data_IF_405763940728
#
_entry.id   IF_405763940728
#
_cell.length_a   1.000
_cell.length_b   1.000
_cell.length_c   1.000
_cell.angle_alpha   90.00
_cell.angle_beta   90.00
_cell.angle_gamma   90.00
#
_symmetry.space_group_name_H-M   'P 1'
#
loop_
_entity.id
_entity.type
_entity.pdbx_description
1 polymer ?
#
# COMPACT_ATOMS: atom_id res chain seq x y z
N UNK A 1 75.16 -5.62 52.98
CA UNK A 1 76.79 -5.08 51.93
C UNK A 1 76.91 -6.72 51.50
N UNK A 2 76.46 -6.72 50.01
CA UNK A 2 77.29 -6.24 49.33
C UNK A 2 76.36 -6.27 47.93
N UNK A 3 76.71 -5.30 46.99
CA UNK A 3 76.16 -4.56 46.01
C UNK A 3 75.76 -4.99 44.65
N UNK A 4 75.04 -4.41 43.73
CA UNK A 4 74.48 -5.12 42.52
C UNK A 4 75.83 -5.37 41.20
N UNK A 5 75.75 -6.41 40.60
CA UNK A 5 76.26 -6.38 39.53
C UNK A 5 75.46 -5.95 38.45
N UNK A 6 75.72 -4.89 37.59
CA UNK A 6 75.78 -4.77 36.26
C UNK A 6 75.67 -5.76 35.30
N UNK A 7 75.12 -6.38 34.20
CA UNK A 7 75.51 -6.85 33.20
C UNK A 7 74.39 -5.97 31.87
N UNK A 8 75.31 -5.58 30.80
CA UNK A 8 74.86 -4.90 29.63
C UNK A 8 74.25 -5.56 28.91
N UNK A 9 73.58 -5.71 28.35
CA UNK A 9 72.68 -6.41 27.19
C UNK A 9 72.59 -5.35 25.79
N UNK A 10 72.90 -6.35 24.54
CA UNK A 10 73.34 -5.70 23.74
C UNK A 10 71.91 -5.02 22.81
N UNK A 11 72.26 -3.87 22.04
CA UNK A 11 71.36 -3.28 20.98
C UNK A 11 71.18 -3.59 19.91
N UNK A 12 70.33 -3.93 20.21
CA UNK A 12 68.93 -4.76 18.61
C UNK A 12 68.73 -3.42 18.12
N UNK A 13 69.20 -3.62 16.71
CA UNK A 13 68.31 -2.70 15.53
C UNK A 13 66.52 -2.62 15.39
N UNK A 14 65.90 -1.61 15.32
CA UNK A 14 64.46 -2.34 14.97
C UNK A 14 64.47 -2.45 13.76
N UNK A 15 64.08 -3.99 12.63
CA UNK A 15 63.78 -3.98 11.29
C UNK A 15 62.07 -3.11 11.67
N UNK A 16 61.96 -2.02 10.90
CA UNK A 16 60.29 -1.85 9.99
C UNK A 16 59.97 -2.96 9.74
N UNK A 17 59.43 -3.65 9.88
CA UNK A 17 57.89 -4.20 9.89
C UNK A 17 56.86 -3.47 8.69
N UNK A 18 56.38 -3.18 7.59
CA UNK A 18 55.90 -2.87 6.75
C UNK A 18 54.75 -3.61 6.52
N UNK A 19 53.75 -3.12 7.22
CA UNK A 19 52.31 -4.14 7.59
C UNK A 19 51.43 -3.41 6.83
N UNK A 20 51.49 -4.08 5.06
CA UNK A 20 50.10 -3.85 4.50
C UNK A 20 49.16 -4.07 5.14
N UNK A 21 48.54 -3.33 5.22
CA UNK A 21 46.53 -3.67 5.61
C UNK A 21 46.17 -3.01 3.97
N UNK A 22 45.31 -4.55 3.73
CA UNK A 22 44.44 -4.75 2.58
C UNK A 22 43.04 -4.10 3.49
N UNK A 23 42.58 -2.88 2.86
CA UNK A 23 41.17 -2.85 2.97
C UNK A 23 40.21 -3.54 2.23
N UNK A 24 39.91 -4.80 2.46
CA UNK A 24 38.47 -5.51 1.92
C UNK A 24 37.72 -4.88 2.04
N UNK A 25 37.17 -3.59 0.95
CA UNK A 25 36.14 -3.40 1.16
C UNK A 25 34.85 -4.79 0.62
N UNK A 26 34.48 -5.31 1.69
CA UNK A 26 33.19 -6.24 1.29
C UNK A 26 31.82 -5.12 0.73
N UNK A 27 31.77 -5.18 0.01
CA UNK A 27 30.35 -5.01 -1.34
C UNK A 27 29.46 -6.27 -0.80
N UNK A 28 28.56 -5.52 0.14
CA UNK A 28 27.59 -6.61 0.47
C UNK A 28 26.57 -5.98 -0.79
N UNK A 29 26.59 -7.06 -1.74
CA UNK A 29 25.41 -7.20 -3.15
C UNK A 29 24.49 -7.56 -2.03
N UNK A 30 23.27 -7.31 -1.87
CA UNK A 30 22.02 -7.50 -1.02
C UNK A 30 21.90 -8.51 -2.48
N UNK A 31 21.80 -9.47 -2.06
CA UNK A 31 20.86 -10.39 -2.80
C UNK A 31 19.11 -10.14 -3.03
N UNK A 32 19.26 -9.61 -4.63
CA UNK A 32 17.96 -8.82 -4.96
C UNK A 32 17.08 -9.54 -5.16
N UNK A 33 15.79 -9.79 -4.45
CA UNK A 33 14.96 -10.69 -4.62
C UNK A 33 14.66 -11.27 -6.38
N UNK A 34 14.41 -12.67 -6.55
CA UNK A 34 13.97 -12.46 -7.82
C UNK A 34 13.04 -11.82 -8.77
N UNK A 35 13.57 -11.37 -10.05
CA UNK A 35 12.44 -10.73 -10.38
C UNK A 35 10.61 -11.30 -10.47
N UNK A 36 9.98 -10.83 -10.03
CA UNK A 36 8.61 -10.87 -9.99
C UNK A 36 8.12 -11.44 -11.65
N UNK A 37 7.55 -12.09 -12.05
CA UNK A 37 7.59 -12.67 -13.27
C UNK A 37 6.12 -12.06 -13.72
N UNK A 38 4.94 -11.68 -12.76
CA UNK A 38 3.70 -11.02 -13.20
C UNK A 38 4.24 -9.45 -13.22
N UNK A 39 4.75 -8.53 -12.72
CA UNK A 39 4.69 -7.34 -12.78
C UNK A 39 5.64 -7.20 -14.27
N UNK A 40 4.59 -5.92 -14.33
CA UNK A 40 5.05 -5.43 -15.86
C UNK A 40 4.73 -3.42 -15.25
N UNK A 41 5.53 -2.78 -16.72
CA UNK A 41 5.67 -1.89 -16.53
C UNK A 41 4.37 -0.65 -17.85
N UNK A 42 3.94 -0.29 -17.58
CA UNK A 42 2.56 0.35 -18.56
C UNK A 42 3.75 2.15 -18.61
N UNK A 43 4.40 2.47 -19.63
CA UNK A 43 4.96 3.27 -20.09
C UNK A 43 3.97 4.39 -20.76
N UNK A 44 3.02 5.87 -19.11
CA UNK A 44 2.18 6.70 -19.23
C UNK A 44 2.31 7.95 -19.77
N UNK A 45 4.25 8.43 -20.20
CA UNK A 45 4.54 9.29 -20.99
C UNK A 45 4.33 11.03 -19.72
N UNK A 46 4.42 11.59 -20.13
CA UNK A 46 4.32 12.70 -19.50
C UNK A 46 2.36 12.61 -19.07
N UNK A 47 2.21 13.17 -17.84
CA UNK A 47 0.95 12.58 -16.77
C UNK A 47 1.00 14.36 -16.52
N UNK A 48 -0.53 14.84 -16.55
CA UNK A 48 -0.78 15.49 -15.99
C UNK A 48 -2.00 15.23 -14.72
N UNK A 49 -1.50 15.68 -13.49
CA UNK A 49 -2.23 15.23 -12.35
C UNK A 49 -3.37 16.58 -11.89
N UNK A 50 -3.93 16.08 -11.32
CA UNK A 50 -5.09 17.06 -10.81
C UNK A 50 -4.61 18.46 -10.05
N UNK A 51 -3.23 17.77 -9.45
CA UNK A 51 -2.94 19.35 -8.72
C UNK A 51 -2.33 20.55 -10.41
N UNK A 52 -2.02 19.95 -10.77
CA UNK A 52 -2.26 20.84 -12.37
C UNK A 52 -0.42 20.73 -13.02
N UNK A 53 0.16 20.05 -12.16
CA UNK A 53 1.81 19.38 -12.22
C UNK A 53 2.03 18.65 -13.55
N UNK A 54 2.68 18.51 -13.94
CA UNK A 54 3.01 17.57 -15.56
C UNK A 54 4.34 16.59 -14.55
N UNK A 55 3.67 15.36 -14.61
CA UNK A 55 4.96 14.41 -14.23
C UNK A 55 5.30 13.73 -15.46
N UNK A 56 6.32 14.16 -15.71
CA UNK A 56 6.80 14.13 -16.74
C UNK A 56 7.61 11.90 -17.27
N UNK A 57 7.28 11.41 -18.08
CA UNK A 57 8.17 10.22 -18.09
C UNK A 57 7.12 8.84 -16.93
N UNK A 58 5.77 9.86 -16.72
CA UNK A 58 5.26 8.52 -15.44
C UNK A 58 5.28 7.47 -16.09
N UNK A 59 5.35 6.18 -15.08
CA UNK A 59 5.24 4.52 -15.64
C UNK A 59 4.63 4.08 -14.88
N UNK A 60 3.31 3.10 -15.06
CA UNK A 60 2.42 2.50 -13.56
C UNK A 60 2.86 0.98 -13.88
N UNK A 61 3.16 0.57 -12.32
CA UNK A 61 3.32 -1.33 -12.51
C UNK A 61 2.04 -1.67 -12.51
N UNK A 62 1.76 -3.09 -12.81
CA UNK A 62 0.74 -3.78 -13.08
C UNK A 62 1.22 -5.04 -12.91
N UNK A 63 0.48 -5.91 -12.55
CA UNK A 63 -0.11 -7.48 -12.83
C UNK A 63 -1.07 -7.70 -13.70
N UNK A 64 -0.87 -9.30 -14.53
CA UNK A 64 -1.85 -9.99 -14.83
C UNK A 64 -1.71 -11.18 -14.99
N UNK A 65 -3.60 -11.73 -14.72
CA UNK A 65 -3.73 -13.19 -14.59
C UNK A 65 -4.39 -13.76 -14.72
N UNK A 66 -4.20 -14.92 -16.00
CA UNK A 66 -5.95 -15.37 -16.70
C UNK A 66 -5.16 -14.10 -18.12
N UNK A 67 -6.68 -15.14 -18.90
CA UNK A 67 -6.91 -14.16 -20.52
C UNK A 67 -8.11 -13.27 -20.37
N UNK A 68 -8.21 -12.19 -21.16
CA UNK A 68 -9.28 -11.26 -21.47
C UNK A 68 -10.36 -12.00 -22.86
N UNK A 69 -11.14 -12.55 -22.48
CA UNK A 69 -11.94 -13.52 -23.12
C UNK A 69 -12.85 -12.42 -24.29
N UNK A 70 -13.22 -13.18 -25.70
CA UNK A 70 -13.62 -12.41 -26.90
C UNK A 70 -14.86 -11.53 -26.78
N UNK A 71 -15.26 -11.91 -25.63
CA UNK A 71 -16.71 -11.06 -25.74
C UNK A 71 -16.19 -9.67 -24.38
N UNK A 72 -14.86 -9.93 -24.18
CA UNK A 72 -13.85 -8.63 -23.15
C UNK A 72 -14.88 -8.18 -21.80
N UNK A 73 -15.70 -9.82 -20.98
CA UNK A 73 -16.96 -9.54 -20.81
C UNK A 73 -16.19 -9.75 -18.68
N UNK A 74 -15.10 -10.95 -18.61
CA UNK A 74 -14.33 -10.83 -17.65
C UNK A 74 -13.14 -10.38 -16.60
N UNK A 75 -13.10 -9.17 -17.03
CA UNK A 75 -11.81 -8.55 -16.51
C UNK A 75 -12.43 -8.07 -15.54
N UNK A 76 -11.66 -7.89 -13.98
CA UNK A 76 -11.68 -7.88 -12.81
C UNK A 76 -10.23 -6.74 -12.72
N UNK A 77 -10.33 -5.79 -11.73
CA UNK A 77 -9.14 -4.76 -11.42
C UNK A 77 -9.61 -4.60 -10.45
N UNK A 78 -7.67 -4.77 -9.65
CA UNK A 78 -7.55 -4.70 -8.07
C UNK A 78 -6.47 -3.62 -8.34
N UNK A 79 -7.25 -2.87 -7.68
CA UNK A 79 -6.39 -1.69 -7.25
C UNK A 79 -5.48 -2.36 -5.83
N UNK A 80 -4.14 -1.83 -5.74
CA UNK A 80 -3.55 -1.96 -4.72
C UNK A 80 -3.88 -0.42 -3.54
N UNK A 81 -3.23 -0.71 -2.29
CA UNK A 81 -3.57 0.13 -1.01
C UNK A 81 -1.92 0.70 -0.83
N UNK A 82 -2.55 1.26 0.35
CA UNK A 82 -1.16 2.01 1.00
C UNK A 82 0.03 0.66 1.44
N UNK A 83 1.24 1.61 1.08
CA UNK A 83 2.60 0.51 1.42
C UNK A 83 2.54 -0.89 0.82
N UNK A 84 1.77 -1.41 -0.16
CA UNK A 84 1.47 -2.69 -0.90
C UNK A 84 1.42 -2.83 -2.21
N UNK A 85 1.67 -3.98 -2.83
CA UNK A 85 1.77 -3.87 -4.11
C UNK A 85 0.39 -5.35 -4.26
N UNK A 86 0.79 -6.08 -5.89
CA UNK A 86 -0.15 -6.65 -6.52
C UNK A 86 -0.30 -8.10 -5.63
N UNK A 87 0.92 -8.28 -4.75
CA UNK A 87 0.62 -9.57 -3.89
C UNK A 87 -0.44 -9.31 -2.85
N UNK A 88 -0.50 -8.14 -2.68
CA UNK A 88 -1.95 -8.18 -1.36
C UNK A 88 -3.22 -8.85 -1.39
N UNK A 89 -3.84 -9.03 -3.29
CA UNK A 89 -4.39 -9.63 -3.32
C UNK A 89 -4.37 -11.66 -3.60
N UNK A 90 -3.29 -11.68 -3.66
CA UNK A 90 -2.80 -13.34 -3.84
C UNK A 90 -3.70 -14.13 -2.96
N UNK A 91 -4.54 -14.01 -1.61
CA UNK A 91 -5.64 -15.21 -1.24
C UNK A 91 -6.89 -14.62 -1.65
N UNK A 92 -6.82 -14.07 -2.61
CA UNK A 92 -8.13 -14.23 -3.39
C UNK A 92 -8.46 -14.69 -4.87
N UNK A 93 -6.79 -15.25 -5.01
CA UNK A 93 -6.80 -15.36 -6.81
C UNK A 93 -6.09 -16.85 -6.70
N UNK A 94 -6.56 -17.82 -7.44
CA UNK A 94 -6.27 -19.02 -7.43
C UNK A 94 -7.94 -19.80 -7.97
N UNK A 95 -7.34 -21.54 -8.55
CA UNK A 95 -8.63 -22.19 -8.68
C UNK A 95 -9.51 -22.36 -7.62
N UNK A 96 -10.62 -22.20 -7.40
CA UNK A 96 -11.57 -22.09 -6.51
C UNK A 96 -11.77 -20.85 -6.10
N UNK A 97 -11.05 -20.10 -6.22
CA UNK A 97 -11.08 -18.79 -5.04
C UNK A 97 -12.27 -17.33 -5.99
N UNK A 98 -12.32 -16.62 -5.78
CA UNK A 98 -13.44 -15.69 -6.11
C UNK A 98 -12.52 -15.22 -7.51
N UNK A 99 -11.67 -15.29 -7.18
CA UNK A 99 -10.83 -14.78 -8.41
C UNK A 99 -10.08 -15.85 -9.68
N UNK A 100 -10.50 -16.68 -10.24
CA UNK A 100 -10.26 -17.53 -10.51
C UNK A 100 -9.77 -17.09 -12.24
N UNK A 101 -8.21 -17.77 -12.55
CA UNK A 101 -7.59 -16.92 -13.50
C UNK A 101 -8.07 -18.10 -14.90
N UNK A 102 -8.28 -19.02 -14.27
CA UNK A 102 -9.27 -19.71 -15.24
C UNK A 102 -10.56 -19.05 -16.23
N UNK A 103 -11.03 -18.08 -15.82
CA UNK A 103 -12.11 -17.93 -15.85
C UNK A 103 -12.30 -16.03 -15.76
N UNK A 104 -11.28 -15.65 -15.13
CA UNK A 104 -11.40 -14.15 -15.15
C UNK A 104 -9.89 -13.29 -15.75
N UNK A 105 -10.19 -12.46 -16.62
CA UNK A 105 -8.82 -11.62 -16.28
C UNK A 105 -8.75 -10.63 -15.35
N UNK A 106 -7.71 -10.93 -14.46
CA UNK A 106 -7.77 -10.21 -13.66
C UNK A 106 -6.20 -9.18 -13.68
N UNK A 107 -6.37 -7.88 -13.26
CA UNK A 107 -5.83 -7.05 -13.47
C UNK A 107 -5.63 -6.47 -11.86
N UNK A 108 -4.05 -6.48 -11.55
CA UNK A 108 -3.90 -5.76 -10.15
C UNK A 108 -3.18 -4.49 -10.30
N UNK A 109 -3.64 -3.28 -10.36
CA UNK A 109 -2.75 -1.65 -10.79
C UNK A 109 -2.08 -1.68 -9.18
N UNK A 110 -0.26 -1.20 -9.67
CA UNK A 110 0.23 -0.45 -8.66
C UNK A 110 0.24 0.76 -8.44
N UNK A 111 -0.65 2.01 -7.22
CA UNK A 111 -0.67 3.14 -7.14
C UNK A 111 0.61 3.74 -7.29
N UNK A 112 0.15 4.80 -7.50
CA UNK A 112 1.87 5.73 -7.66
C UNK A 112 2.46 5.91 -6.29
N UNK A 113 3.61 6.20 -6.42
CA UNK A 113 4.57 6.23 -4.79
C UNK A 113 4.43 4.57 -4.13
N UNK A 114 3.99 3.83 -4.89
CA UNK A 114 4.07 2.52 -4.09
C UNK A 114 5.74 1.78 -4.04
N UNK A 115 6.42 2.77 -4.98
CA UNK A 115 7.74 2.33 -5.14
C UNK A 115 8.20 1.85 -6.26
N UNK A 116 7.04 1.28 -7.08
CA UNK A 116 7.07 0.70 -8.33
C UNK A 116 6.78 1.42 -9.52
N UNK A 117 5.32 1.67 -9.26
CA UNK A 117 4.73 3.03 -10.52
C UNK A 117 5.39 3.90 -10.22
N UNK A 118 5.44 5.17 -10.60
CA UNK A 118 6.35 6.32 -10.73
C UNK A 118 6.15 7.17 -9.02
N UNK A 119 7.07 7.27 -8.19
CA UNK A 119 7.59 7.47 -7.09
C UNK A 119 8.41 8.40 -6.86
N UNK A 120 8.22 9.39 -5.25
CA UNK A 120 9.63 9.62 -4.93
C UNK A 120 10.73 8.90 -5.08
N UNK A 121 11.01 7.56 -4.23
CA UNK A 121 11.89 7.05 -4.44
C UNK A 121 12.52 6.51 -5.92
N UNK A 122 11.83 7.00 -7.18
CA UNK A 122 12.03 6.26 -8.53
C UNK A 122 12.38 7.36 -9.74
N UNK A 123 11.62 8.61 -8.97
CA UNK A 123 11.57 9.68 -10.21
C UNK A 123 12.60 10.51 -10.10
N UNK A 124 13.22 11.16 -11.79
CA UNK A 124 14.62 11.70 -11.37
C UNK A 124 13.70 13.19 -11.23
N UNK A 125 15.36 14.00 -10.49
CA UNK A 125 15.08 15.47 -10.33
C UNK A 125 14.41 16.01 -11.46
N UNK A 126 13.44 17.00 -11.32
CA UNK A 126 13.28 17.97 -10.23
C UNK A 126 12.08 17.24 -9.72
N UNK A 127 11.41 16.05 -9.87
CA UNK A 127 10.62 15.25 -8.80
C UNK A 127 10.81 14.44 -7.67
N UNK A 128 11.80 14.06 -7.82
CA UNK A 128 12.86 13.28 -6.70
C UNK A 128 12.30 13.12 -5.00
N UNK A 129 11.87 12.56 -4.81
CA UNK A 129 11.98 12.57 -2.84
C UNK A 129 10.94 13.34 -2.11
N UNK A 130 10.84 14.41 -1.55
CA UNK A 130 10.25 15.58 -1.31
C UNK A 130 9.27 16.20 -2.02
N UNK A 131 10.04 16.67 -3.42
CA UNK A 131 9.61 17.55 -4.62
C UNK A 131 8.38 16.58 -5.15
N UNK A 132 8.42 15.24 -4.94
CA UNK A 132 7.69 14.33 -5.83
C UNK A 132 6.16 15.46 -6.05
N UNK A 133 4.96 15.25 -6.98
CA UNK A 133 4.20 15.99 -6.93
C UNK A 133 3.07 15.44 -6.24
N UNK A 134 2.06 15.99 -5.44
CA UNK A 134 0.81 15.81 -4.96
C UNK A 134 -0.04 14.86 -5.51
N UNK A 135 -0.48 13.38 -5.24
CA UNK A 135 -1.20 12.54 -6.16
C UNK A 135 -2.96 12.36 -5.33
N UNK A 136 -3.76 12.76 -6.22
CA UNK A 136 -4.73 12.41 -6.29
C UNK A 136 -5.53 10.61 -6.07
N UNK A 137 -5.93 10.43 -5.96
CA UNK A 137 -6.83 9.00 -6.38
C UNK A 137 -7.22 8.62 -7.40
N UNK A 138 -7.61 9.67 -7.55
CA UNK A 138 -8.31 10.18 -9.07
C UNK A 138 -7.26 10.18 -9.83
N UNK A 139 -6.12 10.32 -9.65
CA UNK A 139 -5.39 10.03 -10.76
C UNK A 139 -4.72 9.01 -11.12
N UNK A 140 -4.40 8.03 -9.99
CA UNK A 140 -4.48 6.57 -9.83
C UNK A 140 -5.55 6.14 -10.96
N UNK A 141 -6.86 6.25 -10.68
CA UNK A 141 -7.67 5.80 -11.73
C UNK A 141 -7.53 6.14 -12.80
N UNK A 142 -7.44 7.40 -13.02
CA UNK A 142 -7.44 7.67 -14.41
C UNK A 142 -6.10 7.05 -15.23
N UNK A 143 -4.93 6.58 -14.19
CA UNK A 143 -3.88 6.45 -15.67
C UNK A 143 -4.01 4.40 -15.71
N UNK A 144 -5.10 4.57 -14.46
CA UNK A 144 -5.49 2.98 -14.41
C UNK A 144 -6.28 2.42 -15.94
N UNK A 145 -7.25 3.88 -15.83
CA UNK A 145 -8.38 3.96 -17.02
C UNK A 145 -7.44 3.60 -18.64
N UNK A 146 -6.10 4.38 -18.88
CA UNK A 146 -6.10 4.66 -19.57
C UNK A 146 -4.87 2.87 -19.97
N UNK A 147 -4.38 2.30 -18.80
CA UNK A 147 -3.99 1.07 -19.34
C UNK A 147 -4.70 0.03 -19.40
N UNK A 148 -5.94 -0.08 -19.08
CA UNK A 148 -6.95 -0.85 -19.52
C UNK A 148 -7.59 -0.46 -20.87
N UNK A 149 -7.78 0.68 -21.20
CA UNK A 149 -8.25 0.69 -22.47
C UNK A 149 -6.99 1.10 -23.15
N UNK A 150 -5.86 1.32 -23.57
CA UNK A 150 -5.07 1.78 -24.36
C UNK A 150 -3.79 0.26 -24.38
N UNK A 151 -3.87 -0.12 -23.58
CA UNK A 151 -2.81 -1.65 -23.23
C UNK A 151 -3.58 -2.76 -23.39
N UNK A 152 -4.60 -2.76 -22.81
CA UNK A 152 -5.10 -4.48 -22.54
C UNK A 152 -6.59 -4.33 -23.20
N UNK A 153 -6.88 -3.59 -23.67
CA UNK A 153 -8.28 -3.95 -24.39
C UNK A 153 -9.61 -3.52 -24.08
N UNK A 154 -9.37 -3.33 -22.62
CA UNK A 154 -10.02 -3.59 -21.88
C UNK A 154 -11.12 -2.71 -21.76
N UNK A 155 -12.52 -2.82 -22.46
CA UNK A 155 -13.73 -1.77 -22.62
C UNK A 155 -14.88 -1.44 -21.44
N UNK A 156 -14.68 -2.45 -20.48
CA UNK A 156 -15.42 -2.41 -19.56
C UNK A 156 -15.23 -3.92 -18.41
N UNK A 157 -15.12 -3.00 -17.08
CA UNK A 157 -15.07 -4.46 -16.23
C UNK A 157 -16.08 -5.37 -15.29
N UNK A 158 -16.09 -6.21 -15.12
CA UNK A 158 -16.65 -6.87 -14.46
C UNK A 158 -17.12 -6.70 -13.29
N UNK A 159 -16.06 -6.22 -12.57
CA UNK A 159 -15.66 -5.71 -11.13
C UNK A 159 -14.54 -5.06 -10.82
N UNK A 160 -14.77 -4.33 -9.86
CA UNK A 160 -13.62 -3.41 -9.35
C UNK A 160 -13.55 -4.06 -7.96
N UNK A 161 -12.24 -5.09 -7.24
CA UNK A 161 -12.47 -5.30 -5.88
C UNK A 161 -11.37 -4.53 -5.35
N UNK A 162 -11.38 -3.98 -4.04
CA UNK A 162 -10.43 -2.84 -3.29
C UNK A 162 -10.32 -3.61 -2.21
N UNK A 163 -9.06 -3.74 -1.10
CA UNK A 163 -9.53 -3.27 -0.17
C UNK A 163 -8.44 -1.83 0.97
N UNK A 164 -9.07 -1.35 1.56
CA UNK A 164 -8.63 -0.31 2.11
C UNK A 164 -8.33 0.76 1.26
N UNK A 165 -7.43 1.40 0.88
CA UNK A 165 -7.07 2.51 -0.04
C UNK A 165 -7.38 2.28 -1.64
N UNK A 166 -7.73 0.57 -1.83
CA UNK A 166 -8.05 0.00 -3.24
C UNK A 166 -9.87 0.18 -2.61
N UNK A 167 -10.37 0.24 -1.83
CA UNK A 167 -11.63 0.18 -1.96
C UNK A 167 -11.91 1.84 -1.97
N UNK A 168 -10.93 2.88 -1.44
CA UNK A 168 -11.56 4.31 -2.17
C UNK A 168 -11.18 4.41 -3.76
N UNK A 169 -10.39 3.81 -4.35
CA UNK A 169 -10.24 3.74 -5.49
C UNK A 169 -11.39 3.03 -6.54
N UNK A 170 -12.00 1.96 -5.87
CA UNK A 170 -13.21 1.37 -5.98
C UNK A 170 -14.26 2.33 -6.32
N UNK A 171 -14.73 2.88 -5.30
CA UNK A 171 -15.44 3.78 -4.98
C UNK A 171 -15.39 4.77 -6.03
N UNK A 172 -13.97 4.99 -6.30
CA UNK A 172 -13.19 6.48 -7.27
C UNK A 172 -13.86 6.32 -8.89
N UNK A 173 -13.64 4.87 -9.10
CA UNK A 173 -13.78 4.31 -10.30
C UNK A 173 -15.37 4.31 -10.59
N UNK A 174 -16.64 4.07 -9.70
CA UNK A 174 -18.04 4.10 -9.53
C UNK A 174 -18.46 5.40 -9.95
N UNK A 175 -17.48 6.62 -9.29
CA UNK A 175 -17.83 7.96 -9.65
C UNK A 175 -17.22 8.31 -10.64
N UNK A 176 -16.59 7.84 -11.08
CA UNK A 176 -15.11 8.88 -12.30
C UNK A 176 -15.89 8.18 -13.42
N UNK A 177 -16.07 6.77 -13.58
CA UNK A 177 -16.31 6.42 -14.57
C UNK A 177 -17.85 5.14 -14.93
N UNK A 178 -19.25 5.37 -14.42
CA UNK A 178 -20.14 4.90 -13.49
C UNK A 178 -20.57 3.63 -14.71
N UNK A 179 -20.55 3.83 -15.93
CA UNK A 179 -20.48 2.80 -17.00
C UNK A 179 -19.29 1.69 -17.47
N UNK A 180 -18.79 1.86 -16.78
CA UNK A 180 -17.35 1.20 -17.09
C UNK A 180 -17.26 -0.06 -16.43
N UNK A 181 -18.16 -0.54 -15.50
CA UNK A 181 -17.94 -1.57 -14.84
C UNK A 181 -19.57 -2.38 -14.10
N UNK A 182 -19.75 -3.30 -13.91
CA UNK A 182 -21.00 -3.99 -13.45
C UNK A 182 -21.09 -3.89 -11.56
N UNK A 183 -19.94 -4.08 -11.08
CA UNK A 183 -19.61 -4.30 -9.59
C UNK A 183 -18.69 -3.64 -8.86
N UNK A 184 -18.78 -3.11 -7.67
CA UNK A 184 -17.94 -2.66 -6.74
C UNK A 184 -17.61 -3.80 -5.97
N UNK A 185 -16.79 -4.04 -5.42
CA UNK A 185 -16.73 -4.61 -3.92
C UNK A 185 -15.25 -4.08 -3.10
N UNK A 186 -15.71 -3.27 -2.00
CA UNK A 186 -15.24 -2.09 -1.40
C UNK A 186 -15.39 -2.76 -0.29
N UNK A 187 -13.72 -3.61 0.46
CA UNK A 187 -14.06 -3.96 1.75
C UNK A 187 -12.69 -2.84 2.83
N UNK A 188 -13.20 -2.81 4.03
CA UNK A 188 -12.12 -2.07 4.86
C UNK A 188 -11.61 -0.46 4.72
N UNK A 189 -12.71 0.13 3.66
CA UNK A 189 -12.38 1.34 3.20
C UNK A 189 -13.36 1.96 3.18
N UNK A 190 -13.54 3.23 3.27
CA UNK A 190 -14.84 4.09 2.83
C UNK A 190 -14.43 5.15 1.24
N UNK A 191 -15.68 5.34 0.66
CA UNK A 191 -15.75 6.75 0.16
C UNK A 191 -15.07 8.12 0.11
N UNK A 192 -14.70 8.47 1.18
CA UNK A 192 -13.90 9.50 1.64
C UNK A 192 -13.03 8.97 2.60
N UNK A 193 -11.99 10.05 3.05
CA UNK A 193 -11.40 9.92 4.59
C UNK A 193 -12.17 10.94 5.59
N UNK A 194 -12.37 10.29 6.10
CA UNK A 194 -12.94 11.26 7.72
C UNK A 194 -12.01 11.77 8.26
N UNK A 195 -12.46 12.78 9.63
CA UNK A 195 -11.25 13.14 9.99
C UNK A 195 -10.40 13.21 11.19
N UNK A 196 -11.14 11.51 11.47
CA UNK A 196 -10.10 11.03 12.38
C UNK A 196 -9.29 10.11 11.55
N UNK A 197 -9.63 9.42 10.34
CA UNK A 197 -8.51 9.11 9.17
C UNK A 197 -7.31 10.25 9.19
N UNK A 198 -7.42 11.12 8.62
CA UNK A 198 -6.62 12.50 9.04
C UNK A 198 -5.56 12.76 9.61
N UNK A 199 -6.26 13.01 11.07
CA UNK A 199 -5.61 12.77 12.01
C UNK A 199 -4.58 11.46 12.63
N UNK A 200 -5.48 9.88 12.41
CA UNK A 200 -4.36 9.23 12.45
C UNK A 200 -3.12 8.95 11.55
N UNK A 201 -3.79 10.26 10.45
CA UNK A 201 -2.35 9.69 9.08
C UNK A 201 -1.33 11.24 9.36
N UNK A 202 -1.75 11.98 10.04
CA UNK A 202 -0.65 12.83 10.27
C UNK A 202 0.04 12.44 11.34
N UNK A 203 -0.16 11.36 12.92
CA UNK A 203 0.50 11.07 13.31
C UNK A 203 1.67 10.11 12.85
N UNK A 204 0.97 9.42 12.11
CA UNK A 204 1.96 8.56 11.12
C UNK A 204 3.40 9.13 10.42
N UNK A 205 2.32 10.31 10.22
CA UNK A 205 3.53 11.52 9.22
C UNK A 205 4.57 11.98 9.93
N UNK A 206 4.04 12.47 10.97
CA UNK A 206 4.67 12.85 12.48
C UNK A 206 5.65 12.15 13.23
N UNK A 207 5.86 11.13 13.30
CA UNK A 207 6.08 10.22 13.86
C UNK A 207 7.29 9.71 12.85
N UNK A 208 7.38 9.62 11.76
CA UNK A 208 8.44 9.37 10.29
C UNK A 208 9.15 10.68 10.09
N UNK A 209 8.56 11.94 10.27
CA UNK A 209 9.08 12.85 10.10
C UNK A 209 10.08 13.81 11.46
N UNK A 210 9.91 12.96 12.70
CA UNK A 210 10.39 12.99 13.67
C UNK A 210 12.19 12.97 13.60
N UNK A 211 12.17 12.13 12.76
CA UNK A 211 14.31 11.73 12.75
C UNK A 211 14.55 12.87 12.23
N UNK A 212 15.59 13.25 12.87
CA UNK A 212 16.42 13.98 12.68
C UNK A 212 17.11 13.60 11.30
N UNK A 213 17.65 12.15 10.96
CA UNK A 213 18.25 11.47 9.69
C UNK A 213 17.09 11.78 8.70
N UNK A 214 15.46 12.05 8.69
CA UNK A 214 14.94 12.44 7.48
C UNK A 214 15.10 13.42 6.86
N UNK A 215 15.53 14.69 7.75
CA UNK A 215 16.19 15.98 7.32
C UNK A 215 15.30 16.45 5.78
N UNK A 216 13.73 16.96 6.38
CA UNK A 216 12.84 17.17 5.59
C UNK A 216 12.55 16.75 4.50
N UNK A 217 12.72 15.33 4.11
CA UNK A 217 12.76 13.89 2.81
C UNK A 217 13.91 14.31 2.09
N UNK A 218 15.11 15.09 2.41
CA UNK A 218 15.77 14.83 1.46
C UNK A 218 16.96 14.05 2.29
N UNK A 219 16.74 12.88 2.87
CA UNK A 219 17.77 12.11 3.56
C UNK A 219 18.60 11.05 2.47
N UNK A 220 19.97 11.09 2.81
CA UNK A 220 21.12 10.13 2.26
C UNK A 220 21.15 8.52 2.73
N UNK A 221 20.34 8.65 3.83
CA UNK A 221 20.27 7.21 3.94
C UNK A 221 18.91 6.90 4.90
N UNK A 222 17.93 5.77 5.05
CA UNK A 222 17.01 5.79 4.90
C UNK A 222 16.61 6.50 6.49
N UNK A 223 15.91 7.22 6.94
CA UNK A 223 15.72 7.42 8.56
C UNK A 223 15.19 6.23 9.32
N UNK A 224 16.30 5.59 9.62
CA UNK A 224 15.22 4.07 10.49
C UNK A 224 14.70 4.37 11.64
N UNK A 225 14.76 5.04 12.58
CA UNK A 225 14.49 5.93 13.95
C UNK A 225 12.67 6.21 13.78
N UNK A 226 12.92 6.95 12.43
CA UNK A 226 11.27 7.38 11.82
C UNK A 226 10.95 6.28 11.78
N UNK A 227 11.05 5.61 10.68
CA UNK A 227 10.58 4.30 10.22
C UNK A 227 9.95 3.66 11.56
N UNK A 228 10.64 3.07 12.60
CA UNK A 228 10.63 2.07 13.49
C UNK A 228 9.44 3.09 14.20
N UNK A 229 9.29 4.40 14.74
CA UNK A 229 8.67 5.08 15.35
C UNK A 229 6.99 5.03 14.66
N UNK A 230 6.77 5.16 13.37
CA UNK A 230 5.94 5.12 12.26
C UNK A 230 5.16 3.42 12.12
N UNK A 231 6.24 2.27 12.28
CA UNK A 231 5.69 1.07 12.83
C UNK A 231 5.17 0.69 13.26
N UNK A 232 5.12 1.24 14.33
CA UNK A 232 4.73 1.03 15.84
C UNK A 232 3.52 2.10 16.08
N UNK A 233 3.90 2.97 15.57
CA UNK A 233 2.19 4.12 15.70
C UNK A 233 1.24 3.04 14.65
N UNK A 234 1.55 2.19 13.19
CA UNK A 234 0.69 2.01 12.89
C UNK A 234 0.35 0.13 13.86
N UNK A 235 1.31 -0.53 14.15
CA UNK A 235 0.72 -1.36 15.48
C UNK A 235 -0.39 -0.92 15.84
N UNK A 236 -0.49 -0.04 16.82
CA UNK A 236 -1.46 0.18 17.52
C UNK A 236 -3.05 0.43 17.08
N UNK A 237 -3.22 0.52 15.50
CA UNK A 237 -3.93 0.72 14.66
C UNK A 237 -4.71 0.02 13.93
N UNK A 238 -3.48 -0.62 13.22
CA UNK A 238 -3.87 -2.11 12.54
C UNK A 238 -4.72 -2.98 12.93
N UNK A 239 -4.70 -3.65 14.49
CA UNK A 239 -5.50 -4.63 15.28
C UNK A 239 -6.43 -3.57 15.80
N UNK A 240 -7.24 -4.24 16.36
CA UNK A 240 -8.31 -4.16 16.81
C UNK A 240 -8.04 -4.20 18.54
N UNK A 241 -8.64 -3.06 19.69
CA UNK A 241 -8.72 -3.00 21.09
C UNK A 241 -8.74 -4.53 21.63
N UNK A 242 -9.59 -5.21 20.92
CA UNK A 242 -9.95 -6.62 21.52
C UNK A 242 -8.99 -7.84 21.33
N UNK A 243 -8.01 -7.79 20.31
CA UNK A 243 -7.11 -8.35 19.49
C UNK A 243 -6.24 -8.32 20.66
N UNK A 244 -5.58 -7.21 21.07
CA UNK A 244 -4.89 -6.99 21.80
C UNK A 244 -4.88 -7.30 23.68
N UNK A 245 -5.96 -7.26 23.55
CA UNK A 245 -6.59 -7.40 25.00
C UNK A 245 -7.02 -9.26 24.98
N UNK A 246 -7.47 -9.51 24.01
CA UNK A 246 -7.59 -11.14 24.28
C UNK A 246 -6.20 -11.58 23.73
N UNK A 247 -5.08 -10.72 23.50
CA UNK A 247 -3.48 -11.43 23.09
C UNK A 247 -3.45 -12.76 22.15
N UNK A 248 -4.82 -11.92 21.22
CA UNK A 248 -4.58 -12.87 19.81
C UNK A 248 -3.70 -12.75 18.72
N UNK A 249 -1.88 -12.18 19.12
CA UNK A 249 -0.59 -12.28 18.67
C UNK A 249 0.06 -13.85 18.79
N UNK A 250 -0.54 -14.30 20.24
CA UNK A 250 0.38 -15.10 20.80
C UNK A 250 0.77 -16.74 19.74
N UNK A 251 -0.20 -17.16 19.07
CA UNK A 251 0.25 -18.13 18.29
C UNK A 251 1.33 -18.20 17.00
N UNK A 252 1.50 -16.34 16.96
CA UNK A 252 2.86 -15.68 16.03
C UNK A 252 3.76 -15.59 16.77
N UNK A 253 3.43 -14.52 17.70
CA UNK A 253 4.50 -14.06 18.48
C UNK A 253 4.49 -13.86 20.19
N UNK A 254 5.73 -14.13 20.70
CA UNK A 254 5.27 -14.39 22.39
C UNK A 254 4.98 -13.47 23.17
N UNK A 255 5.55 -12.34 22.46
CA UNK A 255 4.98 -10.90 23.22
C UNK A 255 4.49 -9.55 22.59
N UNK A 256 4.36 -8.48 22.74
CA UNK A 256 3.85 -7.46 22.61
C UNK A 256 5.13 -6.95 21.80
N UNK A 257 6.55 -7.15 22.70
CA UNK A 257 7.50 -6.97 21.44
C UNK A 257 8.01 -7.43 20.85
N UNK A 258 8.16 -8.69 20.31
CA UNK A 258 7.82 -9.97 19.07
C UNK A 258 6.98 -8.69 18.32
N UNK A 259 5.86 -8.88 18.53
CA UNK A 259 5.39 -8.31 17.36
C UNK A 259 5.59 -7.04 16.62
N UNK A 260 6.17 -5.66 17.79
CA UNK A 260 6.77 -4.45 17.87
C UNK A 260 8.01 -4.59 16.64
N UNK A 261 9.03 -5.56 17.07
CA UNK A 261 10.18 -5.98 16.51
C UNK A 261 10.22 -6.78 14.92
N UNK A 262 9.46 -7.76 14.98
CA UNK A 262 9.32 -8.09 13.03
C UNK A 262 8.45 -7.18 12.64
N UNK A 263 7.69 -6.37 12.85
CA UNK A 263 6.86 -5.11 12.19
C UNK A 263 7.64 -4.17 11.97
N UNK A 264 8.95 -3.76 12.96
CA UNK A 264 10.30 -2.52 12.47
C UNK A 264 11.02 -3.22 11.74
N UNK A 265 11.61 -4.08 11.72
CA UNK A 265 12.74 -4.80 10.82
C UNK A 265 11.85 -5.35 9.32
N UNK A 266 10.74 -5.53 9.14
CA UNK A 266 9.80 -5.73 8.16
C UNK A 266 9.67 -4.11 7.05
N UNK A 267 9.36 -2.70 8.12
CA UNK A 267 9.05 -1.71 7.67
C UNK A 267 10.71 -0.97 7.73
N UNK A 268 11.52 -1.36 8.07
CA UNK A 268 12.84 -0.42 8.01
C UNK A 268 13.27 -0.50 6.40
N UNK A 269 13.03 -1.41 5.61
CA UNK A 269 13.63 -1.11 4.39
C UNK A 269 12.70 -0.20 2.81
N UNK A 270 11.53 0.23 3.92
CA UNK A 270 10.86 0.99 3.06
C UNK A 270 10.91 2.71 3.00
N UNK A 271 10.90 3.40 1.83
CA UNK A 271 10.92 4.89 1.50
C UNK A 271 10.24 5.86 1.82
N UNK A 272 10.78 6.67 2.88
CA UNK A 272 10.10 7.17 3.79
C UNK A 272 9.41 8.35 3.15
N UNK A 273 9.58 9.24 1.72
CA UNK A 273 8.81 9.64 1.07
C UNK A 273 7.86 9.31 0.10
N UNK A 274 7.94 7.83 0.09
CA UNK A 274 7.09 7.00 -1.05
C UNK A 274 5.80 6.76 0.66
N UNK A 275 6.38 6.70 1.93
CA UNK A 275 4.86 6.24 2.76
C UNK A 275 3.87 7.77 2.70
N UNK A 276 4.86 8.87 2.76
CA UNK A 276 4.25 9.95 2.98
C UNK A 276 3.30 10.97 1.92
N UNK A 277 4.11 10.74 0.83
CA UNK A 277 3.41 10.92 -0.16
C UNK A 277 1.79 10.13 -0.32
N UNK A 278 2.16 8.25 -0.29
CA UNK A 278 0.56 8.00 -0.19
C UNK A 278 -0.50 8.00 0.90
N UNK A 279 -0.07 8.19 2.02
CA UNK A 279 -0.19 9.12 3.25
C UNK A 279 -1.18 10.46 2.63
N UNK A 280 -0.54 11.49 2.17
CA UNK A 280 -1.36 12.67 1.72
C UNK A 280 -2.19 12.29 1.00
N UNK A 281 -2.07 11.21 -0.37
CA UNK A 281 -3.00 10.98 -1.42
C UNK A 281 -4.24 10.30 -0.66
N UNK A 282 -3.72 9.50 0.56
CA UNK A 282 -5.12 9.29 1.26
C UNK A 282 -5.86 9.89 2.04
N UNK A 283 -5.49 10.65 2.86
CA UNK A 283 -5.84 11.99 3.46
C UNK A 283 -6.85 12.92 3.01
N UNK A 284 -6.73 13.47 1.38
CA UNK A 284 -7.15 13.95 0.90
C UNK A 284 -8.73 13.78 -0.05
N UNK A 285 -8.36 12.11 -0.03
CA UNK A 285 -9.64 11.29 -0.56
C UNK A 285 -10.67 11.68 -0.33
N UNK A 286 -11.91 12.13 -1.19
CA UNK A 286 -13.33 12.31 -1.17
C UNK A 286 -13.87 12.35 -2.89
N UNK A 287 -14.68 11.05 -2.80
CA UNK A 287 -15.42 11.08 -4.15
C UNK A 287 -16.40 12.23 -4.77
N UNK A 288 -16.30 13.16 -3.96
CA UNK A 288 -17.60 14.18 -3.81
C UNK A 288 -16.18 15.56 -4.58
N UNK A 289 -15.12 15.58 -4.88
CA UNK A 289 -14.10 16.06 -5.51
C UNK A 289 -14.26 15.91 -6.78
N UNK A 290 -15.18 14.65 -7.19
CA UNK A 290 -14.95 14.52 -8.66
C UNK A 290 -16.04 15.54 -9.32
N UNK A 291 -15.40 16.45 -10.42
CA UNK A 291 -16.11 17.08 -10.97
C UNK A 291 -17.32 17.02 -11.35
N UNK A 292 -18.10 18.26 -10.70
CA UNK A 292 -19.60 17.41 -11.28
C UNK A 292 -20.50 17.46 -9.41
N UNK A 293 -19.63 17.65 -8.18
CA UNK A 293 -20.12 17.33 -7.67
C UNK A 293 -19.52 18.20 -6.47
N UNK A 294 -18.85 19.24 -6.20
CA UNK A 294 -18.55 20.14 -5.44
C UNK A 294 -18.39 19.80 -4.23
N UNK A 295 -17.40 18.50 -3.77
CA UNK A 295 -17.18 18.21 -2.34
C UNK A 295 -18.18 17.56 -2.07
N UNK A 296 -19.43 17.50 -2.40
CA UNK A 296 -20.92 16.52 -2.10
C UNK A 296 -20.64 15.11 -1.89
N UNK A 297 -20.14 14.17 -1.01
CA UNK A 297 -20.03 13.02 -0.99
C UNK A 297 -20.78 11.96 -1.53
N UNK A 298 -21.97 12.76 -0.40
CA UNK A 298 -23.51 11.97 -0.31
C UNK A 298 -23.93 11.87 -1.80
N UNK A 299 -23.77 13.31 -2.88
CA UNK A 299 -24.58 13.08 -4.21
C UNK A 299 -23.86 12.13 -4.77
N UNK A 300 -22.40 12.14 -4.81
CA UNK A 300 -21.73 11.51 -5.71
C UNK A 300 -21.85 9.84 -5.01
N UNK A 301 -21.90 9.13 -3.94
CA UNK A 301 -22.36 7.98 -3.77
C UNK A 301 -23.96 7.32 -4.09
N UNK A 302 -24.76 8.44 -4.26
CA UNK A 302 -26.03 8.25 -5.01
C UNK A 302 -25.85 8.51 -6.32
N UNK A 303 -24.76 8.71 -7.05
CA UNK A 303 -24.73 8.71 -8.70
C UNK A 303 -24.25 7.32 -9.05
N UNK A 304 -24.02 6.53 -8.24
CA UNK A 304 -23.43 5.01 -8.49
C UNK A 304 -24.47 4.09 -9.05
N UNK A 305 -23.65 3.86 -10.32
CA UNK A 305 -24.86 2.83 -10.77
C UNK A 305 -24.30 1.35 -10.77
N UNK A 306 -23.13 1.07 -10.64
CA UNK A 306 -22.46 -0.21 -10.10
C UNK A 306 -23.63 -0.89 -9.05
N UNK A 307 -23.60 -2.17 -9.20
CA UNK A 307 -23.69 -3.20 -7.90
C UNK A 307 -22.76 -2.71 -6.53
N UNK A 308 -22.51 -2.41 -5.18
CA UNK A 308 -22.28 -2.32 -4.97
C UNK A 308 -22.07 -3.66 -3.27
N UNK A 309 -20.74 -4.50 -3.16
CA UNK A 309 -20.51 -5.29 -2.21
C UNK A 309 -19.64 -4.41 -1.27
N UNK A 310 -20.42 -3.89 0.16
CA UNK A 310 -19.38 -3.38 1.14
C UNK A 310 -18.93 -3.69 2.33
N UNK A 311 -17.94 -4.36 2.75
CA UNK A 311 -17.75 -5.06 3.27
C UNK A 311 -16.84 -3.96 4.59
N UNK A 312 -17.15 -3.52 5.35
CA UNK A 312 -16.30 -3.15 6.41
C UNK A 312 -15.82 -4.32 7.66
N UNK A 313 -14.63 -4.19 8.09
CA UNK A 313 -14.17 -5.14 9.17
C UNK A 313 -15.28 -4.19 10.53
N UNK A 314 -15.84 -5.13 11.50
CA UNK A 314 -16.70 -4.76 12.76
C UNK A 314 -15.42 -3.90 13.72
N UNK A 315 -14.35 -4.34 13.56
CA UNK A 315 -13.36 -3.90 14.53
C UNK A 315 -12.15 -3.59 13.99
N UNK A 316 -12.33 -2.21 12.84
CA UNK A 316 -11.79 -1.72 12.12
C UNK A 316 -11.57 -0.34 12.58
N UNK A 317 -10.33 -0.10 13.15
CA UNK A 317 -9.43 1.35 13.36
C UNK A 317 -9.42 2.52 12.41
N UNK A 318 -9.15 1.95 10.71
CA UNK A 318 -9.14 2.86 10.09
C UNK A 318 -9.87 3.26 9.26
N UNK A 319 -10.75 2.68 9.65
CA UNK A 319 -12.23 2.52 8.92
C UNK A 319 -13.16 2.73 9.67
N UNK A 320 -13.82 3.41 10.50
CA UNK A 320 -14.80 2.35 11.62
C UNK A 320 -16.30 2.27 10.56
N UNK A 321 -16.80 1.04 11.11
CA UNK A 321 -17.74 0.32 10.61
C UNK A 321 -18.82 1.34 10.58
N UNK A 322 -19.35 2.37 11.79
CA UNK A 322 -20.45 3.33 11.59
C UNK A 322 -20.20 4.33 10.00
N UNK A 323 -19.25 4.66 9.81
CA UNK A 323 -18.69 5.46 8.70
C UNK A 323 -18.85 4.73 6.79
N UNK A 324 -19.01 3.49 7.20
CA UNK A 324 -19.76 2.25 6.08
C UNK A 324 -21.58 2.07 6.26
N UNK A 325 -21.75 1.93 7.31
CA UNK A 325 -23.00 2.01 7.73
C UNK A 325 -23.87 3.68 7.48
N UNK A 326 -22.81 4.66 7.63
CA UNK A 326 -23.46 5.53 6.94
C UNK A 326 -23.43 6.06 5.15
N UNK A 327 -22.32 5.87 4.77
CA UNK A 327 -21.93 6.10 3.14
C UNK A 327 -23.29 4.91 2.58
N UNK A 328 -23.34 3.54 3.14
CA UNK A 328 -24.19 2.90 2.53
C UNK A 328 -25.71 2.83 2.78
N UNK A 329 -26.27 4.04 2.82
CA UNK A 329 -27.46 4.92 3.17
C UNK A 329 -27.73 5.77 1.86
N UNK A 330 -26.67 6.18 0.97
CA UNK A 330 -26.69 6.63 0.13
C UNK A 330 -26.94 6.15 -1.35
N UNK A 331 -25.99 4.79 -0.81
CA UNK A 331 -25.38 4.13 -2.60
C UNK A 331 -27.13 3.64 -2.93
N UNK A 332 -27.35 3.55 -4.16
CA UNK A 332 -28.87 3.15 -4.72
C UNK A 332 -28.51 1.26 -4.40
N UNK A 333 -27.83 0.87 -4.89
CA UNK A 333 -27.73 -0.77 -5.01
C UNK A 333 -26.30 -1.49 -4.25
N UNK A 334 -26.59 -1.47 -2.95
CA UNK A 334 -25.31 -1.84 -1.91
C UNK A 334 -25.79 -3.14 -1.36
N UNK A 335 -25.11 -4.06 -0.98
CA UNK A 335 -25.30 -5.32 0.34
C UNK A 335 -23.83 -4.97 1.13
N UNK A 336 -24.63 -4.31 2.30
CA UNK A 336 -23.95 -4.09 3.54
C UNK A 336 -23.46 -5.32 4.20
N UNK A 337 -22.27 -5.99 4.46
CA UNK A 337 -21.99 -7.38 4.82
C UNK A 337 -20.11 -7.06 5.63
N UNK A 338 -20.46 -6.57 7.18
CA UNK A 338 -19.59 -6.62 7.71
C UNK A 338 -18.95 -7.45 7.58
N UNK A 339 -17.30 -8.06 7.94
CA UNK A 339 -16.58 -9.01 8.51
C UNK A 339 -16.70 -8.92 9.71
N UNK A 340 -17.01 -10.15 10.30
CA UNK A 340 -17.42 -10.13 11.52
C UNK A 340 -16.19 -11.03 12.50
N UNK A 341 -14.75 -10.24 12.59
CA UNK A 341 -13.43 -9.91 12.53
C UNK A 341 -13.16 -8.98 13.86
N UNK A 342 -11.88 -9.68 14.88
CA UNK A 342 -11.41 -9.21 16.07
C UNK A 342 -9.81 -8.40 15.70
N UNK A 343 -9.69 -8.96 14.01
CA UNK A 343 -8.48 -8.27 13.69
C UNK A 343 -8.15 -7.02 13.22
N UNK A 344 -9.37 -6.50 13.60
CA UNK A 344 -9.10 -4.95 13.34
C UNK A 344 -8.99 -4.49 11.82
N UNK A 345 -8.00 -3.14 10.75
CA UNK A 345 -7.96 -3.39 9.85
C UNK A 345 -7.08 -4.54 9.01
N UNK A 346 -6.30 -5.31 9.59
CA UNK A 346 -5.55 -6.60 9.01
C UNK A 346 -6.55 -7.51 8.40
N UNK A 347 -7.89 -7.78 8.92
CA UNK A 347 -8.69 -8.59 8.94
C UNK A 347 -8.73 -8.48 7.09
N UNK A 348 -8.46 -8.07 6.57
CA UNK A 348 -9.01 -7.65 4.96
C UNK A 348 -7.35 -7.46 4.03
N UNK A 349 -6.56 -8.06 5.16
CA UNK A 349 -4.85 -7.84 4.21
C UNK A 349 -4.39 -9.17 3.84
N UNK A 350 -5.18 -10.46 3.84
CA UNK A 350 -4.51 -11.52 3.88
C UNK A 350 -4.28 -12.37 5.26
N UNK A 351 -3.90 -11.79 6.02
CA UNK A 351 -3.34 -12.18 7.20
C UNK A 351 -3.92 -13.50 7.96
N UNK A 352 -4.97 -13.59 7.98
CA UNK A 352 -5.60 -14.64 8.63
C UNK A 352 -6.82 -15.33 7.65
N UNK A 353 -6.75 -16.49 8.09
CA UNK A 353 -7.45 -17.74 7.13
C UNK A 353 -8.63 -17.66 7.38
N UNK A 354 -9.33 -17.56 8.73
CA UNK A 354 -10.48 -17.28 8.59
C UNK A 354 -11.25 -16.18 8.10
N UNK A 355 -10.86 -14.76 8.35
CA UNK A 355 -11.15 -13.66 7.48
C UNK A 355 -10.71 -14.06 6.06
N UNK A 356 -9.51 -14.55 5.24
CA UNK A 356 -9.44 -14.67 4.26
C UNK A 356 -10.73 -15.81 3.72
N UNK A 357 -10.81 -16.58 4.39
CA UNK A 357 -11.83 -17.40 3.67
C UNK A 357 -13.28 -16.69 3.39
N UNK A 358 -13.65 -16.01 4.46
CA UNK A 358 -15.07 -15.53 4.56
C UNK A 358 -15.20 -14.27 3.69
N UNK A 359 -14.17 -13.31 3.20
CA UNK A 359 -13.93 -12.50 2.30
C UNK A 359 -14.23 -13.08 1.11
N UNK A 360 -13.14 -13.96 0.80
CA UNK A 360 -13.29 -14.58 -0.53
C UNK A 360 -14.49 -15.56 -0.95
N UNK A 361 -15.47 -15.91 0.21
CA UNK A 361 -16.46 -16.70 -0.19
C UNK A 361 -18.14 -15.31 -0.19
N UNK A 362 -17.35 -14.21 0.28
CA UNK A 362 -18.92 -13.27 -0.19
C UNK A 362 -18.08 -12.73 -1.54
N UNK A 363 -16.79 -12.42 -2.09
CA UNK A 363 -16.94 -11.84 -3.30
C UNK A 363 -17.55 -12.96 -3.93
N UNK A 364 -16.78 -14.59 -4.01
CA UNK A 364 -17.27 -15.34 -4.75
C UNK A 364 -18.88 -14.97 -4.85
N UNK A 365 -20.12 -15.21 -3.84
CA UNK A 365 -21.12 -14.94 -3.69
C UNK A 365 -21.74 -14.17 -4.79
N UNK A 366 -20.89 -12.64 -4.25
CA UNK A 366 -21.64 -11.36 -5.13
C UNK A 366 -21.02 -11.42 -6.56
N UNK A 367 -19.95 -11.80 -7.20
CA UNK A 367 -19.21 -11.88 -8.51
C UNK A 367 -20.17 -13.21 -9.27
N UNK A 368 -21.18 -14.08 -8.87
CA UNK A 368 -22.02 -14.86 -9.30
C UNK A 368 -23.66 -14.12 -10.25
#
# INVERSE_FOLDING_TARGET
MPGPFFVQSPSMTPHRVLTLAATLAATSVGAQAPPDAHRRFFPLGDVRLESGVVLPNATLAYATFGMLNPQRSNAVLLPSWYGSDHHGYDFLIGPGRALDPARDFIIATEMFANGWSSSPSNTAAPFDGPRFPAIAIRDNVSVAHRLLTSELGVTHLRAVVGFSMGAQQAFQWAVSSPRFMDRIVAYCGTAKTYPHGVVRLEGAISALAADAAFADGNYTAPPLKGLAAWSRHWAGWVFSQEWWRRELFKPRWPSVDAVLGERTSRDAVRDANNLISQARTWQRHNIGDTTGFAGDHERALRSIQARVLYMPCETDLYFPVGDARYESQFIPAVSLVPIPSLWGHSAGSGGNAVDNDFIDAEIHRFLK
#
